data_IF_653487206841
#
_entry.id   IF_653487206841
#
_cell.length_a   1.000
_cell.length_b   1.000
_cell.length_c   1.000
_cell.angle_alpha   90.00
_cell.angle_beta   90.00
_cell.angle_gamma   90.00
#
_symmetry.space_group_name_H-M   'P 1'
#
loop_
_entity.id
_entity.type
_entity.pdbx_description
1 polymer ?
#
# COMPACT_ATOMS: atom_id res chain seq x y z
N UNK A 1 -36.94 6.17 19.65
CA UNK A 1 -34.97 5.31 18.73
C UNK A 1 -34.78 6.21 17.70
N UNK A 2 -34.11 7.52 18.01
CA UNK A 2 -34.25 8.36 16.60
C UNK A 2 -33.59 8.40 16.11
N UNK A 3 -33.53 8.55 14.53
CA UNK A 3 -32.66 8.27 13.21
C UNK A 3 -31.75 9.15 13.24
N UNK A 4 -30.94 10.05 13.90
CA UNK A 4 -29.24 10.15 14.34
C UNK A 4 -28.64 9.52 15.20
N UNK A 5 -29.09 8.52 15.90
CA UNK A 5 -28.10 7.70 16.26
C UNK A 5 -27.97 6.48 15.58
N UNK A 6 -28.97 6.16 14.38
CA UNK A 6 -28.46 4.92 13.42
C UNK A 6 -27.89 5.44 12.73
N UNK A 7 -28.07 6.46 12.30
CA UNK A 7 -26.71 7.13 10.94
C UNK A 7 -25.38 7.36 12.08
N UNK A 8 -25.20 7.59 12.96
CA UNK A 8 -24.15 7.78 13.46
C UNK A 8 -23.29 6.66 13.70
N UNK A 9 -23.96 5.51 14.25
CA UNK A 9 -23.76 3.97 14.12
C UNK A 9 -23.23 3.65 12.71
N UNK A 10 -23.77 4.08 11.53
CA UNK A 10 -23.24 3.75 10.16
C UNK A 10 -21.97 4.27 9.62
N UNK A 11 -21.85 5.42 10.32
CA UNK A 11 -20.53 6.71 9.62
C UNK A 11 -19.28 6.32 10.75
N UNK A 12 -18.86 5.17 11.87
CA UNK A 12 -17.85 5.08 12.58
C UNK A 12 -17.05 3.79 12.05
N UNK A 13 -15.97 4.14 11.82
CA UNK A 13 -15.09 3.66 10.98
C UNK A 13 -13.96 3.16 12.31
N UNK A 14 -14.09 1.70 11.96
CA UNK A 14 -13.30 0.98 13.43
C UNK A 14 -11.34 1.41 12.72
N UNK A 15 -10.88 2.20 13.80
CA UNK A 15 -9.53 2.21 14.14
C UNK A 15 -8.41 1.34 14.46
N UNK A 16 -7.32 0.43 14.33
CA UNK A 16 -7.13 -0.49 14.84
C UNK A 16 -5.78 0.47 15.51
N UNK A 17 -5.58 0.21 17.07
CA UNK A 17 -4.21 0.43 17.37
C UNK A 17 -3.52 -0.70 17.98
N UNK A 18 -2.41 -0.34 18.49
CA UNK A 18 -1.19 -1.23 19.14
C UNK A 18 -0.02 -0.75 20.03
N UNK A 19 -0.43 -1.22 21.46
CA UNK A 19 0.42 -1.02 22.26
C UNK A 19 2.14 -0.85 22.52
N UNK A 20 2.83 0.11 22.64
CA UNK A 20 4.07 -0.32 22.75
C UNK A 20 5.09 -1.43 23.95
N UNK A 21 4.08 -1.41 24.91
CA UNK A 21 4.10 -1.68 26.51
C UNK A 21 3.91 -3.34 26.13
N UNK A 22 2.61 -3.75 26.31
CA UNK A 22 2.21 -4.60 26.10
C UNK A 22 2.52 -5.78 24.44
N UNK A 23 2.47 -5.07 23.89
CA UNK A 23 2.62 -5.06 22.10
C UNK A 23 1.11 -6.06 21.53
N UNK A 24 0.09 -5.79 22.38
CA UNK A 24 -1.27 -6.13 21.80
C UNK A 24 -1.92 -5.44 21.25
N UNK A 25 -2.79 -5.57 20.04
CA UNK A 25 -3.84 -4.82 19.16
C UNK A 25 -5.02 -4.96 19.91
N UNK A 26 -5.96 -3.81 19.49
CA UNK A 26 -7.26 -3.67 19.47
C UNK A 26 -7.76 -2.45 18.72
N UNK A 27 -8.97 -3.03 18.47
CA UNK A 27 -10.24 -1.94 17.73
C UNK A 27 -10.54 -0.56 18.44
N UNK A 28 -10.93 0.15 18.06
CA UNK A 28 -11.77 1.19 18.85
C UNK A 28 -13.09 2.00 17.24
N UNK A 29 -14.13 1.94 17.92
CA UNK A 29 -14.88 2.69 17.11
C UNK A 29 -14.90 4.04 17.26
N UNK A 30 -14.26 4.97 16.39
CA UNK A 30 -14.71 6.47 16.42
C UNK A 30 -15.39 7.03 15.23
N UNK A 31 -15.87 8.36 15.66
CA UNK A 31 -16.24 9.37 14.66
C UNK A 31 -15.25 9.56 13.77
N UNK A 32 -15.25 10.64 12.62
CA UNK A 32 -14.45 11.36 12.41
C UNK A 32 -13.28 12.46 13.42
N UNK A 33 -14.84 13.41 13.99
CA UNK A 33 -14.63 14.21 14.58
C UNK A 33 -13.56 13.73 16.44
N UNK A 34 -14.10 12.63 16.43
CA UNK A 34 -13.63 11.91 17.73
C UNK A 34 -11.98 11.71 17.86
N UNK A 35 -11.06 11.24 16.50
CA UNK A 35 -10.30 10.45 15.91
C UNK A 35 -8.96 11.35 16.04
N UNK A 36 -9.66 12.88 15.95
CA UNK A 36 -8.19 13.86 16.18
C UNK A 36 -8.21 13.85 17.87
N UNK A 37 -8.96 13.67 18.92
CA UNK A 37 -9.42 14.10 19.63
C UNK A 37 -8.68 12.92 20.99
N UNK A 38 -8.35 11.91 20.63
CA UNK A 38 -8.54 10.10 20.54
C UNK A 38 -6.67 10.28 21.68
N UNK A 39 -7.01 10.41 22.39
CA UNK A 39 -5.83 9.87 23.89
C UNK A 39 -6.27 8.22 24.28
N UNK A 40 -6.13 7.65 23.29
CA UNK A 40 -6.81 6.07 24.12
C UNK A 40 -5.52 5.42 24.86
N UNK A 41 -6.17 4.56 26.35
CA UNK A 41 -5.81 3.71 26.80
C UNK A 41 -5.69 2.48 26.05
N UNK A 42 -4.35 1.16 26.61
CA UNK A 42 -4.53 0.52 26.14
C UNK A 42 -5.73 -0.70 27.02
N UNK A 43 -6.64 -1.29 26.56
CA UNK A 43 -7.30 -1.80 27.49
C UNK A 43 -6.86 -3.12 28.18
N UNK A 44 -5.68 -3.64 27.50
CA UNK A 44 -5.30 -4.72 27.96
C UNK A 44 -3.79 -4.56 29.41
N UNK A 45 -3.29 -3.08 29.34
CA UNK A 45 -2.33 -3.00 30.05
C UNK A 45 -2.81 -1.62 31.06
N UNK A 46 -3.45 -0.90 30.53
CA UNK A 46 -3.74 1.03 30.85
C UNK A 46 -2.41 1.36 30.53
N UNK A 47 -1.77 1.27 29.69
CA UNK A 47 -0.43 2.22 28.71
C UNK A 47 -1.71 2.95 27.97
N UNK A 48 -0.70 4.03 28.22
CA UNK A 48 -0.94 5.51 27.60
C UNK A 48 0.13 5.52 26.24
N UNK A 49 0.73 4.37 26.09
CA UNK A 49 1.61 4.34 24.86
C UNK A 49 1.55 3.35 23.88
N UNK A 50 0.43 4.21 22.95
CA UNK A 50 -0.32 3.33 22.15
C UNK A 50 -0.39 4.06 20.96
N UNK A 51 -0.10 3.55 19.68
CA UNK A 51 0.15 3.97 18.44
C UNK A 51 -1.18 3.47 17.33
N UNK A 52 -1.08 4.24 16.61
CA UNK A 52 -1.94 3.95 15.24
C UNK A 52 -1.53 2.61 14.32
N UNK A 53 -2.91 1.58 14.49
CA UNK A 53 -1.93 0.42 14.04
C UNK A 53 -2.56 0.24 11.86
N UNK A 54 -1.80 0.90 11.03
CA UNK A 54 -2.20 0.50 9.68
C UNK A 54 -1.55 -0.49 9.49
N UNK A 55 -2.73 -1.62 8.94
CA UNK A 55 -2.17 -3.47 8.51
C UNK A 55 -1.87 -3.03 7.08
N UNK A 56 -0.19 -3.92 6.91
CA UNK A 56 0.09 -3.53 5.53
C UNK A 56 -0.78 -4.00 4.53
N UNK A 57 -0.90 -3.78 3.42
CA UNK A 57 -2.12 -3.65 2.14
C UNK A 57 -1.11 -3.87 1.29
N UNK A 58 -1.73 -5.25 0.64
CA UNK A 58 -0.87 -5.20 -0.71
C UNK A 58 -1.39 -5.13 -1.93
N UNK A 59 -1.05 -4.69 -3.13
CA UNK A 59 -1.58 -4.04 -4.12
C UNK A 59 -0.80 -4.71 -5.38
N UNK A 60 -1.69 -5.30 -5.97
CA UNK A 60 -1.26 -5.40 -7.86
C UNK A 60 -1.39 -4.25 -8.25
N UNK A 61 -0.06 -4.01 -8.63
CA UNK A 61 0.37 -2.73 -9.81
C UNK A 61 0.04 -3.53 -10.99
N UNK A 62 -0.76 -3.04 -12.35
CA UNK A 62 -1.40 -3.12 -13.08
C UNK A 62 -0.40 -2.86 -14.51
N UNK A 63 -0.54 -3.11 -15.26
CA UNK A 63 0.11 -2.72 -16.59
C UNK A 63 0.89 -1.44 -17.06
N UNK A 64 -0.08 -0.49 -16.89
CA UNK A 64 0.13 1.16 -16.91
C UNK A 64 1.24 1.44 -15.96
N UNK A 65 0.72 1.52 -14.65
CA UNK A 65 2.08 1.85 -13.59
C UNK A 65 3.43 0.80 -13.89
N UNK A 66 3.41 -0.21 -14.44
CA UNK A 66 4.80 -1.14 -14.97
C UNK A 66 5.52 0.02 -16.07
N UNK A 67 4.48 0.24 -17.23
CA UNK A 67 4.86 1.23 -18.48
C UNK A 67 5.48 2.67 -17.39
N UNK A 68 5.13 3.10 -16.90
CA UNK A 68 5.07 3.99 -16.37
C UNK A 68 6.26 4.02 -15.64
N UNK A 69 6.57 3.28 -14.88
CA UNK A 69 7.89 3.42 -14.22
C UNK A 69 9.26 3.04 -14.87
N UNK A 70 8.84 2.04 -16.63
CA UNK A 70 10.12 1.77 -17.53
C UNK A 70 10.50 2.97 -18.17
N UNK A 71 8.88 4.34 -18.27
CA UNK A 71 9.34 4.97 -19.27
C UNK A 71 10.19 6.69 -18.17
N UNK A 72 10.27 6.30 -16.55
CA UNK A 72 11.07 7.19 -16.50
C UNK A 72 13.47 7.08 -16.30
N UNK A 73 13.08 8.78 -17.17
CA UNK A 73 14.51 8.46 -17.65
C UNK A 73 15.42 8.64 -16.59
N UNK A 74 15.63 8.25 -15.08
CA UNK A 74 16.29 7.79 -14.53
C UNK A 74 16.77 6.15 -14.21
N UNK A 75 15.54 5.48 -14.52
CA UNK A 75 15.59 4.13 -15.13
C UNK A 75 16.36 3.76 -16.18
N UNK A 76 15.76 4.50 -17.32
CA UNK A 76 16.52 4.28 -18.75
C UNK A 76 18.25 4.57 -17.87
N UNK A 77 18.62 5.60 -18.16
CA UNK A 77 19.69 6.12 -18.18
C UNK A 77 20.46 5.49 -16.96
N UNK A 78 20.06 4.62 -15.92
CA UNK A 78 20.38 3.29 -14.93
C UNK A 78 20.80 2.29 -16.03
N UNK A 79 19.89 1.43 -16.88
CA UNK A 79 19.58 0.78 -17.31
C UNK A 79 20.87 0.60 -18.56
N UNK A 80 21.76 2.07 -19.28
CA UNK A 80 22.92 2.26 -19.89
C UNK A 80 23.81 1.58 -19.66
N UNK A 81 23.93 2.02 -17.86
CA UNK A 81 25.49 1.46 -17.82
C UNK A 81 25.70 -0.04 -17.47
N UNK A 82 24.48 -0.83 -17.83
CA UNK A 82 24.44 -2.33 -17.66
C UNK A 82 23.92 -3.02 -18.33
N UNK A 83 24.14 -3.63 -19.71
CA UNK A 83 23.77 -4.19 -20.39
C UNK A 83 23.21 -5.70 -20.31
N UNK A 84 23.21 -6.46 -19.40
CA UNK A 84 22.60 -7.33 -18.48
C UNK A 84 21.30 -7.32 -18.00
N UNK A 85 20.68 -6.05 -17.52
CA UNK A 85 19.69 -5.29 -17.03
C UNK A 85 18.97 -4.66 -18.36
N UNK A 86 19.50 -4.12 -19.21
CA UNK A 86 18.71 -3.66 -20.55
C UNK A 86 18.20 -5.07 -21.55
N UNK A 87 19.03 -5.73 -21.14
CA UNK A 87 18.97 -7.07 -22.26
C UNK A 87 17.07 -7.80 -21.74
N UNK A 88 17.32 -7.66 -20.28
CA UNK A 88 16.10 -8.37 -19.71
C UNK A 88 14.92 -7.44 -19.44
N UNK A 89 15.28 -6.19 -19.43
CA UNK A 89 13.84 -5.29 -19.44
C UNK A 89 13.28 -5.24 -20.96
N UNK A 90 13.86 -5.23 -22.44
CA UNK A 90 13.75 -5.50 -23.61
C UNK A 90 12.75 -6.98 -23.59
N UNK A 91 13.12 -7.53 -23.29
CA UNK A 91 12.18 -9.12 -22.86
C UNK A 91 11.11 -8.71 -21.82
N UNK A 92 11.04 -8.11 -21.42
CA UNK A 92 9.58 -7.78 -20.55
C UNK A 92 9.08 -6.64 -20.92
N UNK A 93 9.66 -5.80 -22.18
CA UNK A 93 8.73 -4.70 -22.73
C UNK A 93 8.12 -5.76 -24.07
N UNK A 94 8.90 -6.58 -24.43
CA UNK A 94 8.56 -7.84 -25.81
C UNK A 94 7.02 -8.09 -25.06
N UNK A 95 7.06 -8.83 -23.73
CA UNK A 95 5.88 -9.54 -23.36
C UNK A 95 4.95 -8.40 -22.91
N UNK A 96 4.64 -7.91 -22.55
CA UNK A 96 4.12 -6.56 -22.29
C UNK A 96 3.21 -6.10 -23.05
N UNK A 97 3.94 -5.69 -24.49
CA UNK A 97 3.48 -5.06 -25.51
C UNK A 97 2.89 -5.60 -26.46
N UNK A 98 3.15 -7.41 -26.52
CA UNK A 98 2.31 -8.09 -27.03
C UNK A 98 3.28 -9.02 -28.45
N UNK A 99 4.52 -8.19 -28.35
CA UNK A 99 5.50 -8.30 -29.21
C UNK A 99 5.94 -9.72 -29.87
N UNK A 100 5.37 -10.94 -29.31
CA UNK A 100 5.87 -12.11 -29.29
C UNK A 100 6.33 -12.42 -30.49
N UNK A 101 5.88 -11.66 -31.75
CA UNK A 101 5.05 -12.24 -33.02
C UNK A 101 6.92 -11.60 -34.02
N UNK A 102 7.85 -10.24 -32.79
CA UNK A 102 8.85 -10.11 -33.48
C UNK A 102 10.19 -10.93 -34.01
N UNK A 103 10.29 -11.29 -35.21
CA UNK A 103 11.62 -11.98 -35.35
C UNK A 103 12.75 -12.35 -33.98
N UNK A 104 13.49 -13.11 -34.02
CA UNK A 104 14.38 -13.70 -33.09
C UNK A 104 16.02 -12.86 -32.20
N UNK A 105 15.69 -11.61 -32.99
CA UNK A 105 16.84 -10.87 -32.91
C UNK A 105 17.38 -9.98 -31.44
N UNK A 106 16.55 -10.91 -30.40
CA UNK A 106 16.20 -10.93 -28.90
C UNK A 106 16.49 -11.60 -27.89
N UNK A 107 16.41 -13.54 -28.54
CA UNK A 107 16.66 -14.30 -27.92
C UNK A 107 17.80 -14.95 -27.66
N UNK A 108 18.92 -13.75 -27.90
CA UNK A 108 20.47 -14.72 -27.11
C UNK A 108 20.62 -13.75 -25.63
#
# INVERSE_FOLDING_TARGET
MDIVQFLIEVCMPTYEFRCADCRKKYEVFLSFADYDQYKGQCPHCASNNVTRYIRKVRFSLGDRSHLATLADPENLNALESDPQALGKMMREMKTQLGANDLPGEFDE
#
